data_IF_495132995669
#
_entry.id   IF_495132995669
#
_cell.length_a   1.000
_cell.length_b   1.000
_cell.length_c   1.000
_cell.angle_alpha   90.00
_cell.angle_beta   90.00
_cell.angle_gamma   90.00
#
_symmetry.space_group_name_H-M   'P 1'
#
loop_
_entity.id
_entity.type
_entity.pdbx_description
1 polymer ?
#
# COMPACT_ATOMS: atom_id res chain seq x y z
N UNK A 1 -26.99 84.33 -1.82
CA UNK A 1 -25.45 84.58 -2.89
C UNK A 1 -25.16 83.32 -2.27
N UNK A 2 -25.03 81.75 -2.19
CA UNK A 2 -25.14 80.56 -1.57
C UNK A 2 -25.35 79.53 -2.31
N UNK A 3 -26.00 79.66 -3.79
CA UNK A 3 -26.04 78.35 -4.38
C UNK A 3 -25.55 77.63 -5.17
N UNK A 4 -23.43 78.28 -5.75
CA UNK A 4 -22.58 77.55 -6.18
C UNK A 4 -21.77 76.81 -5.20
N UNK A 5 -21.56 76.87 -4.37
CA UNK A 5 -20.82 75.97 -3.48
C UNK A 5 -20.18 74.77 -3.17
N UNK A 6 -21.21 73.87 -3.12
CA UNK A 6 -21.36 72.31 -2.94
C UNK A 6 -21.48 71.39 -4.29
N UNK A 7 -21.47 71.69 -5.69
CA UNK A 7 -21.72 71.30 -6.34
C UNK A 7 -19.92 70.71 -7.07
N UNK A 8 -18.77 71.10 -6.31
CA UNK A 8 -17.25 70.28 -7.01
C UNK A 8 -16.87 69.57 -6.35
N UNK A 9 -17.24 69.29 -4.82
CA UNK A 9 -17.11 68.09 -4.05
C UNK A 9 -17.09 67.13 -4.00
N UNK A 10 -18.32 66.41 -4.68
CA UNK A 10 -19.07 65.56 -5.24
C UNK A 10 -18.06 64.79 -6.55
N UNK A 11 -18.57 65.54 -7.45
CA UNK A 11 -17.32 65.09 -8.47
C UNK A 11 -16.12 64.51 -8.24
N UNK A 12 -15.00 65.00 -7.36
CA UNK A 12 -13.95 64.05 -7.27
C UNK A 12 -13.85 63.24 -5.71
N UNK A 13 -14.68 63.31 -4.72
CA UNK A 13 -15.19 62.11 -4.21
C UNK A 13 -15.51 61.10 -5.37
N UNK A 14 -16.51 60.55 -5.69
CA UNK A 14 -17.15 59.88 -6.99
C UNK A 14 -15.47 59.39 -7.92
N UNK A 15 -15.53 60.74 -8.43
CA UNK A 15 -14.24 60.26 -9.24
C UNK A 15 -13.00 59.16 -9.09
N UNK A 16 -12.67 59.93 -7.76
CA UNK A 16 -11.74 59.13 -7.08
C UNK A 16 -12.14 57.71 -6.35
N UNK A 17 -13.12 57.35 -6.00
CA UNK A 17 -14.22 56.24 -5.54
C UNK A 17 -13.97 55.31 -6.99
N UNK A 18 -14.51 55.81 -8.10
CA UNK A 18 -14.96 54.87 -9.62
C UNK A 18 -13.22 54.45 -9.96
N UNK A 19 -11.91 55.46 -10.04
CA UNK A 19 -10.57 55.16 -10.25
C UNK A 19 -10.48 53.87 -9.34
N UNK A 20 -10.12 54.11 -7.98
CA UNK A 20 -10.10 53.16 -6.69
C UNK A 20 -10.63 51.85 -6.78
N UNK A 21 -12.38 51.52 -7.44
CA UNK A 21 -12.81 50.71 -7.59
C UNK A 21 -12.36 50.03 -8.81
N UNK A 22 -11.50 50.62 -9.59
CA UNK A 22 -10.95 49.87 -10.62
C UNK A 22 -9.72 49.46 -10.27
N UNK A 23 -8.72 49.93 -9.77
CA UNK A 23 -7.66 49.57 -9.25
C UNK A 23 -7.89 48.54 -8.52
N UNK A 24 -9.07 48.35 -7.54
CA UNK A 24 -9.58 47.37 -6.30
C UNK A 24 -9.97 46.14 -6.68
N UNK A 25 -10.72 46.12 -8.02
CA UNK A 25 -10.83 45.08 -8.96
C UNK A 25 -9.59 44.56 -9.44
N UNK A 26 -9.04 44.95 -10.06
CA UNK A 26 -7.48 44.42 -10.55
C UNK A 26 -6.40 43.79 -9.86
N UNK A 27 -6.97 44.45 -8.75
CA UNK A 27 -5.94 43.60 -6.92
C UNK A 27 -6.81 42.23 -6.42
N UNK A 28 -7.97 42.66 -6.58
CA UNK A 28 -8.53 41.28 -6.48
C UNK A 28 -8.56 39.98 -7.31
N UNK A 29 -8.68 40.73 -8.50
CA UNK A 29 -7.98 39.61 -9.34
C UNK A 29 -6.95 38.61 -9.82
N UNK A 30 -5.83 39.29 -9.11
CA UNK A 30 -4.95 38.80 -9.33
C UNK A 30 -4.31 38.10 -7.89
N UNK A 31 -5.01 38.40 -6.49
CA UNK A 31 -5.60 37.13 -5.30
C UNK A 31 -6.25 36.13 -6.00
N UNK A 32 -7.02 36.45 -6.82
CA UNK A 32 -7.36 35.00 -7.48
C UNK A 32 -6.76 34.09 -7.71
N UNK A 33 -6.06 34.27 -9.07
CA UNK A 33 -5.32 33.72 -9.75
C UNK A 33 -4.13 33.05 -8.58
N UNK A 34 -3.19 34.03 -7.85
CA UNK A 34 -2.68 33.43 -6.77
C UNK A 34 -3.11 32.45 -5.42
N UNK A 35 -4.76 32.64 -5.46
CA UNK A 35 -5.20 31.41 -4.47
C UNK A 35 -5.03 30.43 -5.64
N UNK A 36 -5.62 30.85 -6.88
CA UNK A 36 -6.22 29.16 -7.95
C UNK A 36 -4.39 28.38 -7.71
N UNK A 37 -3.26 29.17 -8.01
CA UNK A 37 -2.46 28.29 -8.22
C UNK A 37 -2.17 27.88 -6.74
N UNK A 38 -1.61 28.30 -5.92
CA UNK A 38 -1.88 27.81 -4.34
C UNK A 38 -2.59 26.33 -4.61
N UNK A 39 -3.79 26.07 -4.60
CA UNK A 39 -4.66 25.63 -4.75
C UNK A 39 -4.39 24.76 -5.58
N UNK A 40 -3.52 24.77 -6.99
CA UNK A 40 -3.23 23.56 -7.85
C UNK A 40 -1.90 23.08 -7.55
N UNK A 41 -0.98 24.08 -6.65
CA UNK A 41 0.00 23.14 -6.07
C UNK A 41 0.04 22.25 -4.95
N UNK A 42 -1.14 22.62 -3.94
CA UNK A 42 -1.64 21.90 -2.52
C UNK A 42 -2.21 20.53 -3.07
N UNK A 43 -3.06 20.69 -4.14
CA UNK A 43 -3.67 19.31 -4.93
C UNK A 43 -2.96 18.51 -5.70
N UNK A 44 -2.08 18.92 -6.61
CA UNK A 44 -0.34 18.13 -6.75
C UNK A 44 0.14 17.40 -5.79
N UNK A 45 0.29 18.09 -4.60
CA UNK A 45 1.57 17.57 -3.19
C UNK A 45 0.48 16.65 -2.64
N UNK A 46 -1.07 16.93 -2.22
CA UNK A 46 -1.91 15.90 -1.70
C UNK A 46 -2.06 14.50 -2.57
N UNK A 47 -2.02 14.81 -4.03
CA UNK A 47 -2.40 13.78 -4.59
C UNK A 47 -0.91 12.56 -5.10
N UNK A 48 -0.05 13.36 -4.86
CA UNK A 48 1.61 12.88 -4.80
C UNK A 48 1.67 12.02 -3.11
N UNK A 49 0.67 12.80 -2.32
CA UNK A 49 0.72 11.92 -1.36
C UNK A 49 0.62 10.90 -1.06
N UNK A 50 -1.14 10.84 -1.67
CA UNK A 50 -1.96 9.55 -1.52
C UNK A 50 -1.34 9.09 -2.49
N UNK A 51 -0.70 8.89 -3.33
CA UNK A 51 -0.05 7.93 -4.54
C UNK A 51 1.11 6.85 -3.65
N UNK A 52 1.88 8.27 -2.86
CA UNK A 52 2.98 7.90 -2.25
C UNK A 52 2.63 6.56 -0.82
N UNK A 53 1.31 7.02 -0.36
CA UNK A 53 0.90 6.35 0.75
C UNK A 53 -0.35 4.57 -0.05
N UNK A 54 -0.78 5.21 -1.26
CA UNK A 54 -1.03 3.53 -1.80
C UNK A 54 0.03 3.03 -2.03
N UNK A 55 0.77 3.39 -2.61
CA UNK A 55 2.63 2.12 -2.93
C UNK A 55 3.17 1.85 -1.83
N UNK A 56 2.96 2.88 -0.87
CA UNK A 56 3.41 2.23 0.94
C UNK A 56 2.59 1.06 1.58
N UNK A 57 1.30 0.88 0.95
CA UNK A 57 0.66 -0.31 1.86
C UNK A 57 -0.15 -1.60 0.66
N UNK A 58 0.76 -1.32 -1.21
CA UNK A 58 1.02 -2.51 -1.62
C UNK A 58 2.14 -3.01 -1.83
N UNK A 59 2.78 -2.87 -0.68
CA UNK A 59 4.42 -3.56 -0.41
C UNK A 59 4.00 -4.61 0.64
N UNK A 60 3.74 -6.20 0.06
CA UNK A 60 3.68 -7.08 1.19
C UNK A 60 4.09 -7.36 2.28
N UNK A 61 3.42 -7.70 3.21
CA UNK A 61 3.97 -7.54 4.92
C UNK A 61 4.91 -8.30 4.77
N UNK A 62 6.26 -8.03 5.48
CA UNK A 62 7.58 -8.94 6.13
C UNK A 62 6.40 -9.77 6.39
N UNK A 63 6.80 -11.16 5.31
CA UNK A 63 6.67 -12.51 6.15
C UNK A 63 7.48 -12.68 7.39
N UNK A 64 6.61 -13.00 8.60
CA UNK A 64 7.34 -13.06 9.96
C UNK A 64 8.49 -13.76 9.71
N UNK A 65 9.78 -14.09 10.08
CA UNK A 65 10.51 -15.00 9.97
C UNK A 65 10.04 -16.28 10.47
N UNK A 66 8.83 -17.18 9.75
CA UNK A 66 8.70 -18.19 10.86
C UNK A 66 9.80 -18.99 10.27
N UNK A 67 9.59 -19.81 11.86
CA UNK A 67 10.78 -20.76 12.21
C UNK A 67 10.47 -21.43 11.82
N UNK A 68 11.64 -21.88 10.84
CA UNK A 68 11.68 -23.34 10.00
C UNK A 68 11.50 -24.63 10.92
N UNK A 69 10.10 -25.66 10.87
CA UNK A 69 10.41 -26.61 11.26
C UNK A 69 11.53 -27.56 10.98
N UNK A 70 11.36 -28.45 11.89
CA UNK A 70 11.99 -29.68 11.54
C UNK A 70 10.92 -30.81 11.13
N UNK A 71 10.86 -30.72 9.53
CA UNK A 71 10.21 -31.36 9.01
C UNK A 71 10.76 -33.07 9.01
N UNK A 72 12.05 -33.58 9.81
CA UNK A 72 12.54 -34.41 9.49
C UNK A 72 11.75 -35.60 10.53
N UNK A 73 10.90 -34.13 11.52
CA UNK A 73 10.29 -35.14 12.73
C UNK A 73 9.14 -35.89 12.04
N UNK A 74 8.73 -36.05 10.54
CA UNK A 74 7.53 -36.56 10.02
C UNK A 74 8.17 -38.26 9.91
N UNK A 75 7.50 -39.13 9.99
CA UNK A 75 8.21 -40.51 9.52
C UNK A 75 8.26 -40.60 8.36
N UNK A 76 9.25 -41.07 7.73
CA UNK A 76 9.70 -41.45 6.47
C UNK A 76 10.16 -39.90 5.62
N UNK A 77 10.19 -38.28 6.69
CA UNK A 77 11.02 -37.34 5.65
C UNK A 77 11.93 -37.59 6.31
N UNK A 78 13.16 -37.89 5.55
CA UNK A 78 14.98 -37.51 5.23
C UNK A 78 15.10 -36.20 5.28
N UNK A 79 16.40 -36.11 5.38
CA UNK A 79 17.19 -34.93 5.16
C UNK A 79 17.37 -34.50 3.94
N UNK A 80 16.99 -35.42 2.77
CA UNK A 80 16.85 -35.19 1.36
C UNK A 80 15.69 -34.63 1.07
N UNK A 81 14.58 -35.22 1.75
CA UNK A 81 12.72 -35.19 1.20
C UNK A 81 12.64 -33.53 2.00
N UNK A 82 13.41 -33.05 3.33
CA UNK A 82 13.24 -31.96 3.82
C UNK A 82 13.64 -30.76 3.12
N UNK A 83 14.76 -30.87 2.33
CA UNK A 83 15.54 -30.24 1.80
C UNK A 83 14.93 -30.11 0.19
N UNK A 84 14.21 -30.47 -0.07
CA UNK A 84 13.71 -30.64 -1.30
C UNK A 84 12.14 -29.88 -1.46
N UNK A 85 11.61 -30.24 -0.21
CA UNK A 85 10.09 -29.73 0.67
C UNK A 85 10.83 -28.25 0.81
N UNK A 86 11.93 -27.92 1.64
CA UNK A 86 11.94 -26.34 1.67
C UNK A 86 12.14 -25.75 0.47
N UNK A 87 12.91 -26.43 -0.70
CA UNK A 87 13.56 -25.56 -1.67
C UNK A 87 12.00 -25.52 -2.63
N UNK A 88 10.73 -26.54 -2.40
CA UNK A 88 9.63 -25.70 -2.97
C UNK A 88 8.78 -25.14 -2.00
N UNK A 89 9.27 -24.45 -0.99
CA UNK A 89 8.45 -23.04 0.01
C UNK A 89 8.25 -23.70 0.99
N UNK A 90 8.26 -25.20 1.50
CA UNK A 90 7.09 -25.77 2.44
C UNK A 90 8.16 -25.97 3.78
N UNK A 91 8.36 -24.97 4.41
CA UNK A 91 9.60 -24.81 5.47
C UNK A 91 8.69 -25.24 7.14
N UNK A 92 7.14 -25.74 7.25
CA UNK A 92 6.44 -25.59 8.77
C UNK A 92 5.91 -26.47 8.57
N UNK A 93 5.31 -27.55 9.53
CA UNK A 93 4.52 -28.39 9.59
C UNK A 93 2.91 -28.05 8.99
N UNK A 94 2.61 -27.02 9.47
CA UNK A 94 1.52 -25.89 8.89
C UNK A 94 1.05 -26.09 7.45
N UNK A 95 2.40 -25.21 6.86
CA UNK A 95 2.64 -25.67 5.18
C UNK A 95 2.39 -27.16 4.46
N UNK A 96 3.19 -27.63 5.14
CA UNK A 96 3.61 -29.59 5.18
C UNK A 96 2.27 -30.17 4.91
N UNK A 97 0.76 -29.92 6.04
CA UNK A 97 -0.17 -30.34 6.22
C UNK A 97 -1.28 -29.54 5.49
N UNK A 98 -1.12 -28.50 4.97
CA UNK A 98 -1.99 -27.79 3.69
C UNK A 98 -1.31 -28.36 2.33
N UNK A 99 -0.33 -28.97 2.08
CA UNK A 99 0.42 -28.71 0.77
C UNK A 99 -0.72 -30.10 0.30
N UNK A 100 -1.30 -30.69 -0.67
CA UNK A 100 -1.36 -31.24 -1.52
C UNK A 100 -0.71 -32.45 -2.51
N UNK A 101 -1.34 -33.82 -1.87
CA UNK A 101 -0.64 -35.19 -1.95
C UNK A 101 0.16 -35.27 -3.36
N UNK A 102 -0.09 -34.83 -4.10
CA UNK A 102 -0.02 -35.05 -5.66
C UNK A 102 1.15 -33.62 -6.01
N UNK A 103 0.81 -32.75 -4.72
CA UNK A 103 2.21 -31.64 -5.32
C UNK A 103 3.59 -32.36 -4.51
N UNK A 104 3.31 -33.06 -3.51
CA UNK A 104 3.97 -33.48 -2.57
C UNK A 104 5.11 -34.64 -3.34
N UNK A 105 4.36 -35.61 -4.08
CA UNK A 105 4.78 -36.66 -5.15
C UNK A 105 5.80 -35.96 -6.11
N UNK A 106 5.04 -34.63 -6.64
CA UNK A 106 5.80 -34.09 -7.85
C UNK A 106 7.44 -33.50 -7.29
N UNK A 107 7.16 -32.66 -5.83
CA UNK A 107 8.12 -32.07 -4.93
C UNK A 107 9.42 -32.92 -4.66
N UNK A 108 9.01 -34.08 -4.02
CA UNK A 108 9.64 -35.19 -3.29
C UNK A 108 10.49 -35.69 -4.69
N UNK A 109 9.60 -35.88 -5.53
CA UNK A 109 10.27 -36.67 -6.69
C UNK A 109 10.78 -38.35 -6.52
N UNK A 110 10.43 -38.93 -5.44
CA UNK A 110 11.06 -39.81 -5.01
C UNK A 110 11.13 -41.10 -5.78
N UNK A 111 12.46 -42.10 -5.76
CA UNK A 111 12.17 -43.22 -6.65
C UNK A 111 11.66 -44.03 -6.31
N UNK A 112 10.85 -45.04 -7.46
CA UNK A 112 9.99 -46.49 -7.28
C UNK A 112 9.96 -46.78 -5.73
N UNK A 113 11.20 -47.19 -5.35
CA UNK A 113 11.62 -47.98 -4.17
C UNK A 113 11.43 -47.38 -3.21
N UNK A 114 11.21 -46.06 -3.17
CA UNK A 114 11.32 -45.40 -1.87
C UNK A 114 9.50 -45.77 -1.38
N UNK A 115 9.24 -46.12 -0.55
CA UNK A 115 7.66 -46.48 -0.31
C UNK A 115 7.63 -45.45 0.56
N UNK A 116 7.28 -44.10 0.17
CA UNK A 116 6.58 -42.88 0.86
C UNK A 116 4.66 -42.71 0.71
N UNK A 117 4.18 -42.26 1.85
CA UNK A 117 2.67 -41.92 2.03
C UNK A 117 2.64 -40.63 2.16
N UNK A 118 1.78 -39.70 0.94
CA UNK A 118 2.52 -38.74 1.16
C UNK A 118 0.92 -37.97 1.88
N UNK A 119 0.01 -38.88 2.04
CA UNK A 119 -0.95 -39.00 2.59
C UNK A 119 -0.43 -38.63 4.68
N UNK A 120 0.35 -39.90 5.05
CA UNK A 120 0.66 -40.10 5.75
C UNK A 120 1.39 -38.86 6.38
N UNK A 121 2.52 -38.07 5.46
CA UNK A 121 3.04 -37.15 6.16
C UNK A 121 2.06 -36.05 6.25
N UNK A 122 1.37 -35.36 5.48
CA UNK A 122 -0.03 -34.67 5.77
C UNK A 122 -0.93 -34.69 7.07
N UNK A 123 -0.94 -36.02 7.21
CA UNK A 123 -1.62 -36.32 8.94
C UNK A 123 -0.59 -36.18 10.05
N UNK A 124 0.59 -36.81 9.67
CA UNK A 124 1.37 -36.39 10.89
C UNK A 124 1.78 -34.93 10.89
N UNK A 125 1.83 -34.26 10.08
CA UNK A 125 1.96 -32.68 10.15
C UNK A 125 1.09 -32.19 10.64
N UNK A 126 0.44 -32.22 10.56
CA UNK A 126 -1.42 -31.57 10.91
C UNK A 126 -1.20 -31.72 12.45
N UNK A 127 -0.91 -33.30 12.99
CA UNK A 127 -0.54 -33.26 14.44
C UNK A 127 0.42 -32.75 15.08
N UNK A 128 1.29 -32.62 14.41
CA UNK A 128 2.64 -31.87 14.95
C UNK A 128 2.05 -30.27 14.97
N UNK A 129 2.12 -29.99 14.34
CA UNK A 129 1.39 -28.61 13.97
C UNK A 129 0.31 -27.78 14.97
N UNK A 130 -0.84 -29.24 15.75
CA UNK A 130 -1.78 -28.26 17.04
C UNK A 130 -0.81 -29.03 17.73
N UNK A 131 -0.01 -29.27 17.91
CA UNK A 131 0.65 -30.12 19.54
C UNK A 131 1.84 -29.32 19.81
N UNK A 132 2.30 -28.05 18.87
CA UNK A 132 3.35 -26.92 19.08
C UNK A 132 2.18 -25.41 19.55
#
# INVERSE_FOLDING_TARGET
>A
MFRFLFAFIIGTVTGFVLAKLRESVADQARLREARDEAMRYRAQMAAARQSAAAEATAAPAPTEPQQDDDLTRVNGIGPVFQSRLRAAGIHTYAQLAAADPDTLRGVVAAADWQKFEPERWIEEAAQLAAGE
#
